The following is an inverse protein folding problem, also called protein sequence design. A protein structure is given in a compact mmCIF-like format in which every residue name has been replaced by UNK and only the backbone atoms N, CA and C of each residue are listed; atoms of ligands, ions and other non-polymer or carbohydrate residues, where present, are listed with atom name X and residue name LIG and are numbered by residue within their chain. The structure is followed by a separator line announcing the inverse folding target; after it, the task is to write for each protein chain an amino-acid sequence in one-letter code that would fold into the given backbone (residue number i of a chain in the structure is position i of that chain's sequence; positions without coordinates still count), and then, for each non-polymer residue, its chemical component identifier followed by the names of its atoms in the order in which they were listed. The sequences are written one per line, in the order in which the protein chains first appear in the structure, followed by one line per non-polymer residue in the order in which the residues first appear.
data_IF_029745731932
#
_entry.id   IF_029745731932
#
_cell.length_a   1.000
_cell.length_b   1.000
_cell.length_c   1.000
_cell.angle_alpha   90.00
_cell.angle_beta   90.00
_cell.angle_gamma   90.00
#
_symmetry.space_group_name_H-M   'P 1'
#
loop_
_entity.id
_entity.type
_entity.pdbx_description
1 polymer ?
#
# COMPACT_ATOMS: atom_id res chain seq x y z
N UNK A 1 -2.44 32.01 20.26
CA UNK A 1 -1.67 32.11 19.81
C UNK A 1 -1.57 30.37 19.14
N UNK A 2 -1.41 30.76 18.05
CA UNK A 2 -1.84 29.69 16.90
C UNK A 2 -0.92 28.72 16.54
N UNK A 3 -1.03 27.52 16.86
CA UNK A 3 0.01 26.46 16.26
C UNK A 3 0.22 27.04 14.74
N UNK A 4 1.27 27.11 14.35
CA UNK A 4 1.70 26.97 12.94
C UNK A 4 1.87 25.78 12.52
N UNK A 5 0.85 24.98 11.79
CA UNK A 5 1.04 23.91 11.56
C UNK A 5 1.92 23.59 10.27
N UNK A 6 3.43 23.33 10.68
CA UNK A 6 4.13 23.03 9.83
C UNK A 6 4.47 21.67 9.13
N UNK A 7 3.41 21.08 8.85
CA UNK A 7 3.05 19.69 8.11
C UNK A 7 3.20 20.30 6.76
N UNK A 8 4.26 19.49 6.46
CA UNK A 8 4.52 19.43 4.59
C UNK A 8 3.39 18.76 4.01
N UNK A 9 2.48 18.15 4.65
CA UNK A 9 1.39 17.15 3.54
C UNK A 9 0.10 16.91 4.11
N UNK A 10 -0.84 16.80 3.76
CA UNK A 10 -1.95 16.78 4.17
C UNK A 10 -2.10 15.05 4.74
N UNK A 11 -3.07 15.03 5.63
CA UNK A 11 -3.35 13.00 5.84
C UNK A 11 -4.76 12.77 6.40
N UNK A 12 -5.10 11.65 6.18
CA UNK A 12 -6.32 11.05 5.94
C UNK A 12 -6.45 10.23 7.02
N UNK A 13 -7.08 9.71 7.52
CA UNK A 13 -7.79 8.57 8.18
C UNK A 13 -8.15 7.52 7.74
N UNK A 14 -7.75 6.35 7.07
CA UNK A 14 -8.49 5.57 6.56
C UNK A 14 -8.21 3.98 7.28
N UNK A 15 -8.94 2.84 6.46
CA UNK A 15 -8.81 1.29 7.14
C UNK A 15 -8.43 1.27 5.72
N UNK A 16 -6.71 0.35 5.88
CA UNK A 16 -6.10 -0.42 5.40
C UNK A 16 -5.73 -1.89 5.46
N UNK A 17 -5.46 -2.37 4.70
CA UNK A 17 -4.63 -3.78 4.54
C UNK A 17 -3.35 -3.88 5.08
N UNK A 18 -2.72 -4.05 6.26
CA UNK A 18 -1.05 -3.67 6.56
C UNK A 18 -0.52 -4.66 7.34
N UNK A 19 1.14 -4.55 6.87
CA UNK A 19 1.99 -5.68 7.21
C UNK A 19 2.88 -5.07 7.74
N UNK A 20 3.83 -5.01 8.84
CA UNK A 20 4.83 -4.46 9.40
C UNK A 20 5.84 -5.12 10.15
N UNK A 21 6.79 -5.03 9.29
CA UNK A 21 8.37 -5.73 9.90
C UNK A 21 9.34 -4.96 10.07
N UNK A 22 10.29 -5.39 11.19
CA UNK A 22 11.46 -4.59 11.48
C UNK A 22 12.27 -5.30 10.15
N UNK A 23 13.11 -3.93 9.73
CA UNK A 23 14.04 -4.16 8.71
C UNK A 23 15.70 -4.35 9.69
N UNK A 24 16.41 -5.92 9.52
CA UNK A 24 17.42 -5.97 10.10
C UNK A 24 18.97 -4.55 10.12
N UNK A 25 19.44 -4.06 10.64
CA UNK A 25 20.28 -3.28 10.23
C UNK A 25 21.12 -3.78 9.31
N UNK A 26 21.26 -4.64 8.41
CA UNK A 26 22.15 -5.42 7.51
C UNK A 26 21.68 -4.93 6.38
N UNK A 27 20.17 -4.99 6.46
CA UNK A 27 19.58 -4.83 5.02
C UNK A 27 19.00 -3.34 4.73
N UNK A 28 19.88 -2.69 5.62
CA UNK A 28 19.17 -1.05 5.23
C UNK A 28 20.01 -0.42 4.33
N UNK A 29 20.90 -1.19 3.92
CA UNK A 29 21.67 -0.09 2.60
C UNK A 29 21.00 -0.64 1.54
N UNK A 30 20.46 -0.90 1.14
CA UNK A 30 19.72 -1.57 -0.16
C UNK A 30 18.59 -1.62 -0.42
N UNK A 31 17.19 -0.65 0.15
CA UNK A 31 16.20 -0.64 0.82
C UNK A 31 15.23 0.26 -0.31
N UNK A 32 14.69 -0.15 -1.23
CA UNK A 32 14.55 0.64 -1.97
C UNK A 32 12.96 0.15 -2.81
N UNK A 33 11.76 1.68 -2.64
CA UNK A 33 10.27 1.19 -2.35
C UNK A 33 9.41 0.84 -3.75
N UNK A 34 9.05 0.31 -3.98
CA UNK A 34 8.28 -0.72 -5.08
C UNK A 34 7.01 -0.72 -4.93
N UNK A 35 6.58 -0.58 -5.75
CA UNK A 35 5.13 -1.10 -6.32
C UNK A 35 4.90 -2.37 -6.77
N UNK A 36 4.06 -3.32 -5.48
CA UNK A 36 4.20 -4.84 -5.71
C UNK A 36 2.88 -5.03 -7.00
N UNK A 37 3.65 -5.56 -7.84
CA UNK A 37 2.60 -5.85 -8.93
C UNK A 37 1.84 -7.08 -8.60
N UNK A 38 0.80 -7.22 -7.83
CA UNK A 38 0.23 -8.50 -7.79
C UNK A 38 -0.41 -8.46 -9.41
N UNK A 39 0.11 -9.86 -10.05
CA UNK A 39 -0.16 -9.61 -11.51
C UNK A 39 -1.52 -9.01 -11.71
N UNK A 40 -1.88 -7.68 -11.69
CA UNK A 40 -2.55 -6.90 -11.76
C UNK A 40 -3.01 -7.36 -13.70
N UNK A 41 -3.48 -7.48 -14.26
CA UNK A 41 -3.78 -7.44 -15.36
C UNK A 41 -3.27 -6.45 -16.00
N UNK A 42 -2.36 -6.29 -16.77
CA UNK A 42 -2.36 -4.71 -17.89
C UNK A 42 -2.98 -4.08 -18.36
N UNK A 43 -4.38 -3.81 -17.38
CA UNK A 43 -6.01 -2.91 -17.72
C UNK A 43 -5.19 -1.66 -18.56
N UNK A 44 -4.10 -1.46 -17.59
CA UNK A 44 -3.62 0.28 -18.12
C UNK A 44 -3.14 0.36 -19.23
N UNK A 45 -2.31 -0.68 -19.99
CA UNK A 45 -1.78 -0.68 -21.35
C UNK A 45 -3.24 -1.16 -22.53
N UNK A 46 -4.28 -1.52 -21.92
CA UNK A 46 -5.33 -1.80 -22.83
C UNK A 46 -6.20 -0.55 -22.75
N UNK A 47 -6.16 0.17 -21.88
CA UNK A 47 -7.28 1.28 -21.59
C UNK A 47 -6.43 2.43 -22.32
N UNK A 48 -5.90 2.38 -22.98
CA UNK A 48 -5.16 3.69 -23.48
C UNK A 48 -5.61 4.09 -24.99
N UNK A 49 -6.33 2.96 -25.43
CA UNK A 49 -6.80 2.84 -27.20
C UNK A 49 -8.21 2.88 -27.17
N UNK A 50 -8.74 3.80 -27.99
CA UNK A 50 -10.27 3.93 -28.04
C UNK A 50 -11.35 3.10 -27.67
N UNK A 51 -12.49 3.31 -26.81
CA UNK A 51 -13.29 2.86 -26.26
C UNK A 51 -14.56 1.48 -27.09
N UNK A 52 -13.79 1.30 -28.60
CA UNK A 52 -14.97 1.26 -29.29
C UNK A 52 -14.38 -0.41 -29.77
N UNK A 53 -13.60 -0.81 -29.38
CA UNK A 53 -13.05 -1.96 -30.30
C UNK A 53 -12.29 -3.10 -29.37
N UNK A 54 -12.81 -3.11 -28.53
CA UNK A 54 -12.91 -4.49 -27.83
C UNK A 54 -13.05 -5.53 -28.14
N UNK A 55 -12.64 -6.78 -29.33
CA UNK A 55 -12.45 -7.61 -29.43
C UNK A 55 -13.09 -8.45 -28.19
N UNK A 56 -13.86 -9.42 -28.03
CA UNK A 56 -14.03 -10.79 -26.93
C UNK A 56 -12.89 -11.80 -27.18
N UNK A 57 -12.00 -11.79 -28.00
CA UNK A 57 -11.12 -12.31 -28.42
C UNK A 57 -10.04 -11.64 -27.69
N UNK A 58 -9.58 -10.66 -27.46
CA UNK A 58 -8.71 -10.22 -26.99
C UNK A 58 -8.73 -10.18 -25.11
N UNK A 59 -10.09 -10.39 -24.68
CA UNK A 59 -10.43 -10.63 -23.33
C UNK A 59 -10.48 -11.92 -22.77
N UNK A 60 -10.42 -12.99 -23.48
CA UNK A 60 -10.67 -14.85 -23.94
C UNK A 60 -9.17 -14.78 -23.89
N UNK A 61 -8.30 -13.91 -24.51
CA UNK A 61 -6.97 -14.62 -24.29
C UNK A 61 -6.05 -14.08 -22.92
N UNK A 62 -6.74 -13.05 -22.81
CA UNK A 62 -6.53 -12.13 -21.27
C UNK A 62 -6.84 -13.68 -19.88
N UNK A 63 -8.16 -13.71 -20.21
CA UNK A 63 -8.77 -15.19 -18.95
C UNK A 63 -8.20 -16.21 -19.42
N UNK A 64 -7.36 -17.08 -20.74
CA UNK A 64 -7.11 -17.90 -21.00
C UNK A 64 -5.59 -18.28 -20.51
N UNK A 65 -4.45 -16.86 -20.36
CA UNK A 65 -3.51 -17.32 -19.95
C UNK A 65 -2.89 -16.77 -18.38
N UNK A 66 -4.60 -16.04 -17.34
CA UNK A 66 -4.27 -16.60 -16.48
C UNK A 66 -5.16 -17.81 -15.67
N UNK A 67 -5.54 -18.26 -16.53
CA UNK A 67 -6.61 -20.06 -16.76
C UNK A 67 -4.79 -20.97 -16.18
N UNK A 68 -4.60 -20.48 -17.75
CA UNK A 68 -2.82 -21.60 -17.48
C UNK A 68 -2.04 -21.14 -16.22
N UNK A 69 -1.48 -19.87 -15.98
CA UNK A 69 -0.88 -19.82 -14.73
C UNK A 69 -1.41 -20.12 -13.81
N UNK A 70 -2.97 -20.53 -13.62
CA UNK A 70 -3.18 -20.75 -12.07
C UNK A 70 -3.27 -22.87 -12.39
N UNK A 71 -3.46 -22.78 -13.44
CA UNK A 71 -3.14 -24.84 -13.58
C UNK A 71 -1.72 -25.00 -13.83
N UNK A 72 -0.88 -24.03 -14.22
CA UNK A 72 0.36 -24.35 -14.01
C UNK A 72 0.82 -24.22 -12.79
N UNK A 73 0.66 -23.12 -11.60
CA UNK A 73 0.80 -23.21 -10.34
C UNK A 73 -0.03 -24.77 -9.60
N UNK A 74 -0.63 -25.09 -9.97
CA UNK A 74 -1.62 -25.95 -8.94
C UNK A 74 -0.87 -27.26 -9.84
N UNK A 75 -0.68 -27.68 -11.04
CA UNK A 75 -0.02 -28.71 -11.44
C UNK A 75 1.64 -28.71 -10.64
N UNK A 76 1.86 -28.03 -10.51
CA UNK A 76 4.14 -27.88 -9.85
C UNK A 76 3.50 -27.87 -8.59
N UNK A 77 2.56 -28.29 -7.84
CA UNK A 77 2.42 -29.03 -6.07
C UNK A 77 2.86 -27.41 -5.94
N UNK A 78 2.88 -26.26 -5.97
CA UNK A 78 3.40 -25.21 -5.60
C UNK A 78 1.56 -24.96 -5.10
N UNK A 79 1.02 -24.72 -3.68
CA UNK A 79 -0.20 -23.86 -3.64
C UNK A 79 -0.30 -22.67 -4.60
N UNK A 80 -1.49 -22.14 -4.82
CA UNK A 80 -1.77 -20.68 -4.92
C UNK A 80 -1.26 -19.95 -4.33
N UNK A 81 -0.88 -20.03 -2.95
CA UNK A 81 -0.29 -19.06 -2.02
C UNK A 81 1.00 -18.05 -2.68
N UNK A 82 1.56 -18.28 -4.12
CA UNK A 82 2.56 -17.78 -4.47
C UNK A 82 1.48 -16.39 -5.03
N UNK A 83 0.47 -16.63 -5.68
CA UNK A 83 0.12 -15.36 -5.85
C UNK A 83 -0.81 -14.45 -4.46
N UNK A 84 -0.87 -15.57 -3.62
CA UNK A 84 -1.46 -14.91 -2.36
C UNK A 84 -0.41 -14.72 -1.32
N UNK A 85 0.69 -14.82 -1.56
CA UNK A 85 1.93 -14.59 -0.59
C UNK A 85 2.33 -12.74 -0.55
N UNK A 86 1.78 -11.94 -1.89
CA UNK A 86 2.04 -10.42 -1.25
C UNK A 86 0.92 -10.03 -0.38
N UNK A 87 -0.19 -10.70 -0.26
CA UNK A 87 -1.48 -10.09 0.95
C UNK A 87 -1.39 -11.06 1.78
N UNK A 88 -0.72 -12.24 2.01
CA UNK A 88 -0.92 -12.78 2.87
C UNK A 88 -0.14 -12.53 4.33
N UNK A 89 -0.79 -12.54 5.73
CA UNK A 89 -0.33 -11.69 6.78
C UNK A 89 -1.05 -9.98 6.81
N UNK A 90 -1.69 -9.49 5.91
CA UNK A 90 -2.24 -7.99 5.76
C UNK A 90 -3.30 -7.96 6.69
N UNK A 91 -2.96 -7.10 7.86
CA UNK A 91 -4.26 -7.12 8.47
C UNK A 91 -5.33 -5.77 8.37
N UNK A 92 -6.14 -5.66 8.38
CA UNK A 92 -6.86 -4.70 7.97
C UNK A 92 -6.85 -3.15 9.55
N UNK A 93 -6.13 -2.40 9.47
CA UNK A 93 -5.61 -1.32 10.05
C UNK A 93 -6.05 -0.22 10.07
N UNK A 94 -6.28 0.70 11.19
CA UNK A 94 -6.54 2.37 11.19
C UNK A 94 -5.45 3.26 10.75
N UNK A 95 -5.37 3.69 10.13
CA UNK A 95 -3.70 4.34 9.83
C UNK A 95 -4.21 5.81 9.69
N UNK A 96 -3.22 6.46 10.04
CA UNK A 96 -3.07 8.02 9.31
C UNK A 96 -2.07 8.36 8.62
N UNK A 97 -2.45 8.76 7.17
CA UNK A 97 -1.67 8.59 6.29
C UNK A 97 -1.28 9.73 5.80
N UNK A 98 -0.14 9.92 4.96
CA UNK A 98 0.10 11.35 4.32
C UNK A 98 1.37 10.67 2.80
N UNK A 99 1.65 11.53 1.71
CA UNK A 99 2.68 11.36 1.14
C UNK A 99 3.79 11.38 1.69
N UNK A 100 4.36 11.80 3.39
CA UNK A 100 5.72 11.97 3.82
C UNK A 100 5.86 10.89 5.03
N UNK A 101 4.53 10.21 5.24
CA UNK A 101 4.81 9.13 6.41
C UNK A 101 3.57 9.04 7.02
N UNK A 102 3.42 7.46 7.96
CA UNK A 102 2.08 7.57 8.29
C UNK A 102 2.10 7.25 10.02
N UNK A 103 0.98 6.88 10.47
CA UNK A 103 0.54 6.61 11.59
C UNK A 103 -0.43 5.53 11.34
N UNK A 104 -0.06 4.33 13.13
CA UNK A 104 -0.67 3.13 13.04
C UNK A 104 -0.75 2.50 14.50
N UNK A 105 -1.55 1.96 15.07
CA UNK A 105 -1.88 1.29 16.45
C UNK A 105 -0.82 -0.34 16.03
N UNK A 106 -0.55 -0.71 17.07
CA UNK A 106 -0.11 -1.69 16.94
C UNK A 106 0.36 -2.47 18.45
N UNK A 107 0.29 -3.67 18.16
CA UNK A 107 0.63 -4.34 19.62
C UNK A 107 1.55 -4.28 20.36
N UNK A 108 2.68 -3.85 19.45
CA UNK A 108 4.35 -4.16 19.26
C UNK A 108 4.88 -2.95 19.25
N UNK A 109 5.51 -2.23 20.34
CA UNK A 109 6.79 -1.04 20.70
C UNK A 109 7.54 -1.50 19.16
N UNK A 110 8.26 -0.30 18.92
CA UNK A 110 8.94 -0.24 18.30
C UNK A 110 10.03 0.92 18.69
N UNK A 111 11.33 1.06 18.50
CA UNK A 111 12.33 2.09 19.01
C UNK A 111 12.80 3.48 18.02
N UNK A 112 12.42 4.39 18.48
CA UNK A 112 12.58 6.23 17.78
C UNK A 112 14.42 5.43 16.72
N UNK A 113 14.44 5.64 15.23
CA UNK A 113 15.27 5.60 14.65
C UNK A 113 15.30 3.96 13.82
N UNK A 114 14.10 2.69 14.43
CA UNK A 114 14.20 2.02 14.09
C UNK A 114 13.55 1.55 12.11
N UNK A 115 13.82 1.21 11.41
CA UNK A 115 13.10 0.87 10.12
C UNK A 115 12.67 0.00 9.53
N UNK A 116 11.23 0.07 9.47
CA UNK A 116 10.28 -1.20 9.33
C UNK A 116 9.67 -1.09 7.88
N UNK A 117 9.80 -2.19 7.19
CA UNK A 117 9.08 -3.07 6.17
C UNK A 117 7.57 -2.82 5.81
N UNK A 118 6.96 -1.96 5.47
CA UNK A 118 5.60 -1.62 5.56
C UNK A 118 5.01 -2.15 3.96
N UNK A 119 4.44 -3.51 3.57
CA UNK A 119 3.29 -3.76 2.99
C UNK A 119 1.90 -2.97 3.15
N UNK A 120 1.66 -2.31 2.50
CA UNK A 120 -0.09 -1.54 2.15
C UNK A 120 -0.66 -1.67 0.94
N UNK A 121 -1.77 -2.05 0.92
CA UNK A 121 -2.79 -1.72 0.02
C UNK A 121 -3.54 -0.67 -0.28
N UNK A 122 -3.85 0.05 -0.99
CA UNK A 122 -4.19 1.32 -1.08
C UNK A 122 -5.63 1.21 -1.76
N UNK A 123 -7.11 1.20 -1.00
CA UNK A 123 -8.32 0.51 -1.99
C UNK A 123 -8.25 1.22 -3.01
N UNK A 124 -8.34 1.72 -3.90
CA UNK A 124 -8.10 2.65 -5.45
C UNK A 124 -9.19 1.39 -6.10
N UNK A 125 -9.22 2.02 -7.32
CA UNK A 125 -9.64 0.69 -8.35
C UNK A 125 -8.72 0.94 -9.25
N UNK A 126 -7.98 0.11 -9.92
CA UNK A 126 -7.56 -1.23 -9.43
C UNK A 126 -6.83 -1.35 -7.75
N UNK A 127 -6.84 -1.94 -7.09
CA UNK A 127 -6.42 -1.76 -5.65
C UNK A 127 -5.00 -1.66 -6.09
N UNK A 128 -4.39 -0.94 -5.53
CA UNK A 128 -2.99 -0.26 -5.47
C UNK A 128 -1.76 -1.52 -4.30
N UNK A 129 -1.17 -2.87 -4.35
CA UNK A 129 0.13 -3.20 -3.13
C UNK A 129 0.99 -2.27 -3.36
N UNK A 130 1.97 -1.49 -1.91
CA UNK A 130 3.04 -1.33 -2.10
C UNK A 130 3.59 -1.82 -1.06
N UNK A 131 5.01 -1.87 -1.45
CA UNK A 131 6.24 -1.77 -0.39
C UNK A 131 6.57 -0.83 -0.28
N UNK A 132 6.74 -0.10 1.14
CA UNK A 132 7.72 1.22 1.30
C UNK A 132 7.94 0.82 2.86
N UNK A 133 9.01 1.74 3.25
CA UNK A 133 10.24 1.48 4.09
C UNK A 133 10.02 2.72 5.03
N UNK A 134 9.85 2.98 6.37
CA UNK A 134 9.41 3.64 7.55
C UNK A 134 10.56 3.87 8.55
N UNK A 135 11.03 5.15 8.72
CA UNK A 135 11.69 5.18 10.01
C UNK A 135 10.84 5.32 11.17
N UNK A 136 10.95 4.98 12.02
CA UNK A 136 10.00 5.07 13.51
C UNK A 136 10.17 6.52 14.03
N UNK A 137 9.52 7.53 14.08
CA UNK A 137 9.76 8.98 14.59
C UNK A 137 9.21 8.57 16.32
N UNK A 138 8.47 7.97 16.29
CA UNK A 138 7.81 7.84 17.83
C UNK A 138 7.05 7.06 18.09
N UNK A 139 7.16 6.21 19.09
CA UNK A 139 6.17 4.89 19.36
C UNK A 139 5.54 5.52 21.09
N UNK A 140 4.18 6.05 21.17
CA UNK A 140 3.96 6.04 22.71
C UNK A 140 2.73 4.80 22.88
N UNK A 141 2.86 4.46 24.14
CA UNK A 141 1.83 3.84 25.10
C UNK A 141 0.68 4.29 24.51
N UNK A 142 -0.51 3.50 24.45
CA UNK A 142 -2.18 4.30 24.07
C UNK A 142 -3.15 2.60 24.38
N UNK A 143 -3.27 2.91 25.95
CA UNK A 143 -4.30 1.74 26.53
C UNK A 143 -3.00 0.61 26.38
N UNK A 144 -3.43 -0.60 25.89
CA UNK A 144 -3.03 -1.96 25.64
C UNK A 144 -1.56 -2.03 24.25
N UNK A 145 -2.23 -0.85 23.69
CA UNK A 145 -1.29 -1.15 22.01
C UNK A 145 -0.32 0.20 22.08
N UNK A 146 0.49 0.60 20.91
CA UNK A 146 1.49 1.50 20.70
C UNK A 146 0.72 2.15 19.75
N UNK A 147 0.54 3.74 19.56
CA UNK A 147 0.75 4.97 17.83
C UNK A 147 1.93 4.86 17.55
N UNK A 148 1.82 4.11 16.40
CA UNK A 148 3.59 4.35 16.01
C UNK A 148 3.64 5.44 14.91
N UNK A 149 3.85 6.30 14.99
CA UNK A 149 4.62 7.24 13.78
C UNK A 149 5.74 7.17 12.85
N UNK A 150 5.87 6.81 11.74
CA UNK A 150 6.91 6.71 10.75
C UNK A 150 6.82 7.61 9.95
N UNK A 151 7.78 8.12 9.29
CA UNK A 151 7.85 8.96 8.27
C UNK A 151 8.53 8.19 7.01
N UNK A 152 8.45 8.15 6.10
CA UNK A 152 8.92 7.17 5.23
C UNK A 152 10.05 7.77 4.38
N UNK A 153 10.73 6.63 4.40
CA UNK A 153 12.23 6.84 4.03
C UNK A 153 12.70 5.78 1.93
N UNK A 154 13.46 6.23 1.43
CA UNK A 154 13.59 5.72 0.12
C UNK A 154 12.70 5.84 -0.95
N UNK A 155 11.51 6.39 -0.25
CA UNK A 155 10.59 6.97 -1.58
C UNK A 155 10.44 7.26 -2.89
N UNK A 156 10.21 6.32 -4.10
CA UNK A 156 10.53 6.67 -5.27
C UNK A 156 9.27 7.79 -5.34
N UNK A 157 9.16 9.13 -6.50
CA UNK A 157 8.60 9.61 -6.46
C UNK A 157 7.27 8.75 -7.28
N UNK A 158 7.10 8.19 -7.93
CA UNK A 158 5.96 7.34 -8.78
C UNK A 158 4.99 6.74 -7.42
N UNK A 159 5.96 6.35 -6.37
CA UNK A 159 5.18 5.58 -5.29
C UNK A 159 4.57 6.91 -4.13
N UNK A 160 5.47 8.09 -4.16
CA UNK A 160 5.10 9.21 -3.47
C UNK A 160 3.28 9.22 -4.25
N UNK A 161 3.40 9.80 -5.42
CA UNK A 161 2.11 10.34 -6.22
C UNK A 161 1.07 9.17 -6.28
N UNK A 162 0.98 7.76 -6.16
CA UNK A 162 0.19 7.10 -5.60
C UNK A 162 -0.58 7.23 -4.54
N UNK A 163 0.44 7.72 -3.17
CA UNK A 163 -0.16 7.85 -1.80
C UNK A 163 -0.80 9.07 -1.56
N UNK A 164 -0.25 10.36 -2.56
CA UNK A 164 -0.66 11.67 -2.45
C UNK A 164 -1.86 11.33 -3.17
N UNK A 165 -2.20 11.09 -4.42
CA UNK A 165 -3.38 10.97 -5.13
C UNK A 165 -4.66 10.01 -4.24
N UNK A 166 -4.10 8.89 -3.78
CA UNK A 166 -5.01 8.51 -2.58
C UNK A 166 -5.60 9.16 -1.40
N UNK A 167 -5.11 9.71 -0.76
CA UNK A 167 -4.72 10.83 0.03
C UNK A 167 -5.66 11.73 -0.50
N UNK A 168 -5.28 12.21 -1.52
CA UNK A 168 -6.66 13.56 -1.98
C UNK A 168 -7.70 13.13 -2.21
N UNK A 169 -8.14 11.55 -2.81
CA UNK A 169 -9.28 11.61 -3.21
C UNK A 169 -9.80 10.98 -1.94
N UNK A 170 -9.28 10.64 -0.85
CA UNK A 170 -10.16 10.24 0.49
C UNK A 170 -10.52 11.46 1.00
N UNK A 171 -9.68 12.62 1.08
CA UNK A 171 -10.22 13.84 1.75
C UNK A 171 -11.40 14.03 0.80
N UNK A 172 -11.45 14.12 -0.83
CA UNK A 172 -12.76 14.29 -1.26
C UNK A 172 -14.02 13.89 -0.86
N UNK A 173 -13.66 12.79 -0.56
CA UNK A 173 -14.76 11.75 0.01
C UNK A 173 -15.14 12.41 1.31
N UNK A 174 -14.60 12.73 2.05
CA UNK A 174 -15.01 12.64 3.63
C UNK A 174 -15.40 14.08 3.33
N UNK A 175 -15.02 15.48 2.63
CA UNK A 175 -15.74 16.38 2.52
C UNK A 175 -16.77 16.46 1.87
N UNK A 176 -17.49 15.18 1.02
CA UNK A 176 -18.79 15.04 0.23
C UNK A 176 -19.73 14.65 1.20
N UNK A 177 -19.02 13.57 1.71
CA UNK A 177 -19.84 12.76 3.04
C UNK A 177 -19.73 13.67 3.93
N UNK A 178 -19.18 14.92 4.81
CA UNK A 178 -19.97 16.18 5.71
C UNK A 178 -20.68 16.98 4.69
N UNK A 179 -21.05 16.99 3.71
CA UNK A 179 -22.09 17.99 3.20
C UNK A 179 -23.83 17.34 3.01
N UNK A 180 -23.79 16.65 3.14
CA UNK A 180 -25.17 15.50 3.16
C UNK A 180 -25.30 15.40 5.04
#
# INVERSE_FOLDING_TARGET
MGETNSRKYFRVVAKIPLDVQIVPPEERMALTSEVLHESTLPVKSVLSTNQDDWDLIDWMKVLNEKLDLIMTSLSQGKSPSALTKSTAGLELTFVNISAGGMSFISKRAYNPGEVLRIKMVLPETPPIALLVYGEVVISKAVKSDFDVNVNFVHLGNEIRNYIATFVFNREREILRAGLE
#
